data_IF_820310501691
#
_entry.id   IF_820310501691
#
_cell.length_a   1.000
_cell.length_b   1.000
_cell.length_c   1.000
_cell.angle_alpha   90.00
_cell.angle_beta   90.00
_cell.angle_gamma   90.00
#
_symmetry.space_group_name_H-M   'P 1'
#
loop_
_entity.id
_entity.type
_entity.pdbx_description
1 polymer ?
#
# COMPACT_ATOMS: atom_id res chain seq x y z
N UNK A 1 2.48 24.50 59.31
CA UNK A 1 3.90 25.33 58.18
C UNK A 1 4.15 24.19 57.16
N UNK A 2 3.87 23.68 55.77
CA UNK A 2 4.73 23.35 55.03
C UNK A 2 3.78 23.29 54.20
N UNK A 3 3.65 24.31 53.32
CA UNK A 3 2.63 24.51 51.65
C UNK A 3 3.89 23.26 51.03
N UNK A 4 3.24 22.69 50.51
CA UNK A 4 3.16 22.49 48.81
C UNK A 4 1.93 21.39 48.15
N UNK A 5 1.14 22.28 47.00
CA UNK A 5 -0.14 22.24 46.53
C UNK A 5 0.90 21.95 44.80
N UNK A 6 0.15 20.66 44.04
CA UNK A 6 0.06 20.17 42.77
C UNK A 6 1.08 20.62 41.99
N UNK A 7 0.90 19.44 41.17
CA UNK A 7 1.04 19.49 39.38
C UNK A 7 0.74 17.86 39.00
N UNK A 8 -0.20 17.25 38.49
CA UNK A 8 -0.61 17.28 37.35
C UNK A 8 0.02 17.25 36.38
N UNK A 9 0.71 16.22 36.09
CA UNK A 9 1.59 15.48 35.23
C UNK A 9 0.49 14.86 34.02
N UNK A 10 -0.56 15.41 33.31
CA UNK A 10 -0.90 15.15 31.99
C UNK A 10 -0.08 14.83 30.91
N UNK A 11 0.52 13.48 30.99
CA UNK A 11 1.19 13.24 29.42
C UNK A 11 0.09 12.92 28.98
N UNK A 12 -0.14 14.27 28.09
CA UNK A 12 -1.24 13.66 26.64
C UNK A 12 0.09 13.42 25.95
N UNK A 13 0.24 12.60 25.47
CA UNK A 13 1.13 12.13 23.80
C UNK A 13 0.06 12.09 22.67
N UNK A 14 -0.58 13.26 22.45
CA UNK A 14 -0.78 13.53 21.09
C UNK A 14 -0.18 13.47 19.62
N UNK A 15 0.09 11.86 19.34
CA UNK A 15 0.87 12.04 18.10
C UNK A 15 0.07 12.33 17.46
N UNK A 16 -0.32 13.50 16.79
CA UNK A 16 -1.26 14.02 15.84
C UNK A 16 -0.16 14.06 14.36
N UNK A 17 0.13 12.13 14.08
CA UNK A 17 0.49 12.38 12.53
C UNK A 17 -0.44 12.27 11.66
N UNK A 18 -0.73 13.43 11.27
CA UNK A 18 -1.68 13.61 9.82
C UNK A 18 -0.61 13.47 8.67
N UNK A 19 0.23 12.19 8.64
CA UNK A 19 1.11 11.85 7.56
C UNK A 19 -0.59 11.62 6.82
N UNK A 20 -0.60 11.61 5.54
CA UNK A 20 -1.37 11.31 4.63
C UNK A 20 -0.94 10.01 4.41
N UNK A 21 -2.31 8.95 4.76
CA UNK A 21 -1.96 7.76 5.40
C UNK A 21 -1.27 6.58 4.22
N UNK A 22 0.23 6.28 4.08
CA UNK A 22 0.75 5.15 3.86
C UNK A 22 0.21 4.56 3.79
N UNK A 23 -0.59 3.73 3.20
CA UNK A 23 -1.11 2.25 2.98
C UNK A 23 -0.82 1.28 4.28
N UNK A 24 -1.98 0.77 4.73
CA UNK A 24 -1.47 -0.56 5.58
C UNK A 24 -0.61 -1.30 4.59
N UNK A 25 0.27 -1.25 5.36
CA UNK A 25 1.27 -2.78 4.32
C UNK A 25 1.36 -3.92 5.16
N UNK A 26 0.84 -3.96 5.99
CA UNK A 26 0.41 -5.14 6.76
C UNK A 26 -0.83 -6.03 5.95
N UNK A 27 -1.98 -4.81 5.91
CA UNK A 27 -2.97 -5.16 5.16
C UNK A 27 -3.03 -5.62 3.56
N UNK A 28 -1.61 -4.84 3.02
CA UNK A 28 -1.30 -4.80 1.72
C UNK A 28 -0.64 -6.47 1.63
N UNK A 29 0.17 -6.97 2.94
CA UNK A 29 1.06 -7.86 2.30
C UNK A 29 0.02 -8.64 2.31
N UNK A 30 -1.42 -8.79 3.35
CA UNK A 30 -2.45 -10.20 2.91
C UNK A 30 -2.92 -9.88 1.80
N UNK A 31 -3.25 -9.16 1.11
CA UNK A 31 -4.11 -8.70 -0.08
C UNK A 31 -2.85 -9.17 -1.29
N UNK A 32 -1.94 -9.05 -1.16
CA UNK A 32 -0.69 -9.22 -2.39
C UNK A 32 -1.05 -10.66 -2.22
N UNK A 33 -0.59 -11.38 -1.14
CA UNK A 33 -1.06 -13.11 -1.05
C UNK A 33 -1.94 -13.52 -1.71
N UNK A 34 -3.16 -12.92 -1.77
CA UNK A 34 -4.48 -13.38 -2.35
C UNK A 34 -4.67 -13.37 -4.03
N UNK A 35 -3.71 -11.92 -4.65
CA UNK A 35 -4.14 -11.72 -5.50
C UNK A 35 -3.23 -11.59 -6.30
N UNK A 36 -1.77 -10.98 -6.12
CA UNK A 36 -0.87 -10.44 -6.73
C UNK A 36 0.11 -11.74 -7.03
N UNK A 37 0.33 -12.11 -6.11
CA UNK A 37 1.58 -13.18 -5.91
C UNK A 37 1.70 -14.91 -6.65
N UNK A 38 0.47 -14.52 -7.16
CA UNK A 38 0.58 -16.16 -8.42
C UNK A 38 0.73 -15.76 -9.14
N UNK A 39 1.05 -14.68 -9.82
CA UNK A 39 1.27 -14.04 -10.81
C UNK A 39 2.92 -13.09 -10.87
N UNK A 40 2.85 -12.57 -9.69
CA UNK A 40 4.12 -11.54 -9.39
C UNK A 40 5.32 -12.33 -8.54
N UNK A 41 5.21 -13.33 -8.84
CA UNK A 41 5.96 -13.87 -7.47
C UNK A 41 5.60 -13.96 -6.21
N UNK A 42 5.92 -14.60 -5.01
CA UNK A 42 5.45 -14.20 -3.51
C UNK A 42 6.26 -13.45 -2.88
N UNK A 43 7.49 -12.57 -3.36
CA UNK A 43 7.99 -11.53 -3.02
C UNK A 43 8.13 -10.61 -4.02
N UNK A 44 7.01 -10.43 -5.15
CA UNK A 44 7.01 -9.45 -6.42
C UNK A 44 8.07 -9.29 -7.02
N UNK A 45 8.81 -10.42 -7.02
CA UNK A 45 10.44 -10.69 -7.86
C UNK A 45 10.14 -10.68 -9.68
N UNK A 46 8.66 -11.37 -9.82
CA UNK A 46 8.34 -11.62 -11.17
C UNK A 46 8.47 -13.28 -11.77
N UNK A 47 7.85 -13.54 -12.83
CA UNK A 47 7.76 -14.57 -13.36
C UNK A 47 7.42 -14.74 -14.80
N UNK A 48 8.30 -14.96 -16.08
CA UNK A 48 8.25 -14.83 -17.09
C UNK A 48 7.93 -13.78 -17.89
N UNK A 49 6.49 -13.32 -18.34
CA UNK A 49 5.55 -12.14 -18.67
C UNK A 49 5.40 -11.08 -17.72
N UNK A 50 5.20 -11.75 -16.37
CA UNK A 50 4.91 -11.24 -14.96
C UNK A 50 6.04 -10.29 -14.78
N UNK A 51 5.85 -8.70 -14.88
CA UNK A 51 7.22 -7.91 -13.96
C UNK A 51 7.26 -7.91 -12.97
N UNK A 52 8.48 -7.86 -12.55
CA UNK A 52 8.90 -7.49 -11.10
C UNK A 52 8.21 -6.24 -10.35
N UNK A 53 7.28 -6.51 -9.33
CA UNK A 53 7.04 -5.39 -8.62
C UNK A 53 7.99 -4.73 -7.37
N UNK A 54 8.83 -5.68 -6.65
CA UNK A 54 9.31 -5.52 -5.32
C UNK A 54 10.45 -3.94 -5.43
N UNK A 55 10.38 -3.22 -4.60
CA UNK A 55 10.85 -1.78 -4.94
C UNK A 55 9.97 -0.87 -5.64
N UNK A 56 9.51 -1.51 -6.25
CA UNK A 56 8.31 0.04 -7.19
C UNK A 56 8.09 0.65 -6.22
N UNK A 57 7.97 2.11 -6.28
CA UNK A 57 7.98 3.33 -5.31
C UNK A 57 5.94 3.26 -5.45
N UNK A 58 5.74 3.31 -4.07
CA UNK A 58 4.18 3.87 -3.42
C UNK A 58 3.28 4.57 -4.44
N UNK A 59 3.41 5.29 -4.71
CA UNK A 59 2.86 6.77 -5.73
C UNK A 59 2.57 6.42 -7.41
N UNK A 60 4.00 5.62 -7.86
CA UNK A 60 3.65 5.65 -8.81
C UNK A 60 2.89 3.83 -9.36
N UNK A 61 3.30 3.25 -8.06
CA UNK A 61 2.31 1.80 -8.05
C UNK A 61 0.40 1.81 -7.58
N UNK A 62 0.20 2.48 -7.21
CA UNK A 62 -1.69 3.39 -6.46
C UNK A 62 -1.54 4.24 -8.11
N UNK A 63 -1.00 5.42 -8.39
CA UNK A 63 -1.58 5.19 -9.72
C UNK A 63 -1.65 4.59 -11.08
N UNK A 64 -0.56 3.48 -11.29
CA UNK A 64 -0.63 2.61 -11.34
C UNK A 64 -2.21 1.58 -11.65
N UNK A 65 -2.41 1.55 -10.81
CA UNK A 65 -3.39 0.52 -10.47
C UNK A 65 -4.91 1.66 -10.30
N UNK A 66 -4.60 2.78 -10.21
CA UNK A 66 -5.85 3.70 -10.29
C UNK A 66 -6.09 3.90 -12.03
N UNK A 67 -4.76 3.81 -12.44
CA UNK A 67 -5.37 3.95 -13.90
C UNK A 67 -5.94 2.43 -14.67
N UNK A 68 -5.44 1.46 -14.05
CA UNK A 68 -6.21 0.03 -14.68
C UNK A 68 -7.73 0.15 -14.16
N UNK A 69 -7.73 0.23 -12.76
CA UNK A 69 -9.08 0.33 -12.19
C UNK A 69 -10.20 0.97 -12.91
N UNK A 70 -9.56 2.49 -13.46
CA UNK A 70 -10.36 3.12 -14.41
C UNK A 70 -10.69 2.86 -15.86
N UNK A 71 -9.93 1.91 -16.17
CA UNK A 71 -9.94 1.29 -17.57
C UNK A 71 -9.00 1.40 -18.81
N UNK A 72 -7.90 2.91 -17.71
CA UNK A 72 -7.11 2.89 -19.56
C UNK A 72 -5.76 2.27 -19.64
N UNK A 73 -5.93 2.33 -21.06
CA UNK A 73 -4.70 1.72 -21.37
C UNK A 73 -3.33 2.34 -21.32
N UNK A 74 -2.85 1.30 -20.33
CA UNK A 74 -1.40 1.89 -19.89
C UNK A 74 -0.10 0.76 -20.18
N UNK A 75 -0.24 -0.08 -20.94
CA UNK A 75 0.56 -0.39 -21.83
C UNK A 75 0.34 -1.99 -22.47
N UNK A 76 1.05 -3.15 -22.64
CA UNK A 76 1.00 -3.95 -23.43
C UNK A 76 -0.04 -4.98 -22.29
N UNK A 77 0.63 -4.90 -21.43
CA UNK A 77 -0.40 -5.94 -19.79
C UNK A 77 -1.73 -5.37 -19.20
N UNK A 78 -2.53 -4.04 -20.34
CA UNK A 78 -3.36 -3.67 -19.38
C UNK A 78 -5.00 -4.36 -19.59
N UNK A 79 -5.09 -5.17 -20.96
CA UNK A 79 -6.22 -6.05 -20.65
C UNK A 79 -6.13 -7.37 -19.44
N UNK A 80 -4.90 -8.21 -18.95
CA UNK A 80 -4.85 -8.67 -18.22
C UNK A 80 -4.90 -8.00 -16.88
N UNK A 81 -4.35 -7.04 -16.79
CA UNK A 81 -4.05 -6.11 -14.90
C UNK A 81 -5.60 -5.68 -14.92
N UNK A 82 -6.10 -4.86 -16.12
CA UNK A 82 -7.51 -4.39 -15.71
C UNK A 82 -8.72 -5.02 -14.77
N UNK A 83 -8.95 -6.29 -15.18
CA UNK A 83 -10.26 -7.02 -14.51
C UNK A 83 -9.03 -7.13 -12.75
N UNK A 84 -8.05 -7.87 -12.58
CA UNK A 84 -7.51 -7.31 -11.43
C UNK A 84 -7.70 -6.20 -10.73
N UNK A 85 -7.45 -5.33 -11.42
CA UNK A 85 -7.38 -3.86 -10.74
C UNK A 85 -8.85 -3.26 -10.12
N UNK A 86 -9.63 -3.68 -10.94
CA UNK A 86 -11.24 -3.29 -11.30
C UNK A 86 -12.08 -4.08 -9.70
N UNK A 87 -11.19 -4.77 -9.07
CA UNK A 87 -11.80 -5.70 -7.91
C UNK A 87 -11.17 -4.84 -6.61
N UNK A 88 -10.42 -4.04 -6.60
CA UNK A 88 -9.89 -3.33 -5.27
C UNK A 88 -10.63 -2.24 -5.43
N UNK A 89 -10.71 -2.05 -4.15
CA UNK A 89 -10.76 -0.85 -3.42
C UNK A 89 -10.02 0.26 -3.31
N UNK A 90 -10.47 1.64 -3.37
CA UNK A 90 -9.26 2.77 -3.05
C UNK A 90 -7.92 2.44 -1.83
N UNK A 91 -8.90 1.79 -0.53
CA UNK A 91 -7.86 1.60 0.50
C UNK A 91 -7.21 0.43 0.24
N UNK A 92 -7.15 -0.85 -0.87
CA UNK A 92 -6.62 -1.75 -1.15
C UNK A 92 -5.65 -1.41 -2.05
N UNK A 93 -5.88 -0.69 -2.85
CA UNK A 93 -4.63 0.09 -3.52
C UNK A 93 -3.59 0.71 -3.19
N UNK A 94 -4.02 1.67 -1.96
CA UNK A 94 -3.16 2.46 -1.42
C UNK A 94 -2.28 1.47 -0.18
N UNK A 95 -2.85 0.52 0.11
CA UNK A 95 -2.37 -0.76 0.92
C UNK A 95 -1.34 -1.36 0.10
N UNK A 96 -1.81 -2.09 -0.62
CA UNK A 96 -0.70 -2.83 -1.61
C UNK A 96 0.57 -1.69 -2.61
N UNK A 97 0.23 -0.94 -2.59
CA UNK A 97 0.85 0.30 -3.28
C UNK A 97 2.63 0.23 -1.82
N UNK A 98 1.97 0.48 -0.77
CA UNK A 98 2.47 0.54 0.68
C UNK A 98 3.76 -0.64 0.79
N UNK A 99 2.56 -2.00 0.55
CA UNK A 99 3.63 -2.84 0.70
C UNK A 99 4.56 -3.36 -0.16
N UNK A 100 4.16 -2.91 -1.61
CA UNK A 100 4.97 -3.48 -2.38
C UNK A 100 6.52 -2.78 -2.66
N UNK A 101 5.97 -1.20 -2.25
CA UNK A 101 7.67 -0.36 -1.76
C UNK A 101 8.41 -1.04 -0.78
N UNK A 102 8.25 -1.75 -0.13
CA UNK A 102 8.90 -2.14 1.26
C UNK A 102 9.74 -3.93 0.65
N UNK A 103 9.05 -4.39 -0.30
CA UNK A 103 9.51 -5.65 -0.60
C UNK A 103 10.96 -5.38 -1.11
N UNK A 104 11.94 -6.12 -1.83
CA UNK A 104 13.08 -6.03 -2.66
C UNK A 104 13.52 -6.83 -3.53
#
# INVERSE_FOLDING_TARGET
MKKIVVALSAAIALMSGSAFAAGDAAAGKAKFGSICASCHGMNGEGMGIFPKLSGKPADKTAALLKDYKAGKTVGANTAMMAPQAASLSDADIDNLAAYIATLK
#
